data_IF_886822950384
#
_entry.id   IF_886822950384
#
_cell.length_a   1.000
_cell.length_b   1.000
_cell.length_c   1.000
_cell.angle_alpha   90.00
_cell.angle_beta   90.00
_cell.angle_gamma   90.00
#
_symmetry.space_group_name_H-M   'P 1'
#
loop_
_entity.id
_entity.type
_entity.pdbx_description
1 polymer ?
#
# COMPACT_ATOMS: atom_id res chain seq x y z
N UNK A 1 14.80 -22.35 -12.86
CA UNK A 1 15.02 -21.57 -11.81
C UNK A 1 13.59 -20.42 -11.93
N UNK A 2 14.02 -19.62 -12.90
CA UNK A 2 12.79 -18.35 -13.07
C UNK A 2 11.35 -19.13 -12.65
N UNK A 3 11.10 -20.35 -13.78
CA UNK A 3 9.76 -20.70 -14.20
C UNK A 3 9.29 -21.48 -12.49
N UNK A 4 9.88 -22.18 -11.90
CA UNK A 4 10.12 -22.08 -10.38
C UNK A 4 9.15 -20.98 -9.74
N UNK A 5 10.10 -20.03 -9.24
CA UNK A 5 10.06 -19.15 -8.73
C UNK A 5 8.61 -18.49 -9.38
N UNK A 6 8.01 -18.49 -10.57
CA UNK A 6 7.26 -17.69 -10.71
C UNK A 6 5.85 -19.08 -10.67
N UNK A 7 5.92 -20.10 -10.39
CA UNK A 7 4.53 -20.88 -10.13
C UNK A 7 5.05 -20.91 -8.63
N UNK A 8 5.96 -20.56 -7.96
CA UNK A 8 5.60 -20.14 -6.22
C UNK A 8 4.92 -19.30 -5.89
N UNK A 9 5.21 -17.90 -7.20
CA UNK A 9 4.25 -16.65 -6.80
C UNK A 9 2.77 -16.45 -7.45
N UNK A 10 2.57 -17.50 -8.18
CA UNK A 10 1.68 -16.76 -9.32
C UNK A 10 0.41 -18.27 -9.34
N UNK A 11 0.95 -19.57 -8.52
CA UNK A 11 0.06 -20.66 -8.23
C UNK A 11 -0.55 -20.68 -6.80
N UNK A 12 -1.89 -21.08 -6.56
CA UNK A 12 -2.71 -20.47 -5.14
C UNK A 12 -1.95 -22.02 -5.02
N UNK A 13 -1.73 -22.03 -3.10
CA UNK A 13 -1.22 -22.95 -2.07
C UNK A 13 -2.50 -24.18 -1.81
N UNK A 14 -2.47 -25.69 -1.74
CA UNK A 14 -3.31 -25.80 -1.37
C UNK A 14 -4.90 -25.42 -0.12
N UNK A 15 -3.95 -24.52 0.48
CA UNK A 15 -5.50 -24.19 1.46
C UNK A 15 -5.55 -23.07 1.18
N UNK A 16 -5.23 -22.24 -0.42
CA UNK A 16 -6.41 -21.42 -0.62
C UNK A 16 -7.80 -22.32 -1.40
N UNK A 17 -8.87 -21.91 -1.37
CA UNK A 17 -10.35 -22.02 -1.72
C UNK A 17 -10.01 -22.76 -3.25
N UNK A 18 -10.30 -23.41 -4.10
CA UNK A 18 -10.39 -23.71 -5.55
C UNK A 18 -11.00 -22.09 -6.09
N UNK A 19 -11.86 -21.52 -5.98
CA UNK A 19 -12.50 -20.40 -6.18
C UNK A 19 -11.26 -18.94 -6.15
N UNK A 20 -10.32 -18.86 -5.33
CA UNK A 20 -9.65 -18.02 -4.87
C UNK A 20 -8.56 -17.88 -6.31
N UNK A 21 -8.40 -18.52 -7.40
CA UNK A 21 -7.30 -18.18 -8.03
C UNK A 21 -7.64 -17.13 -8.19
N UNK A 22 -8.68 -16.30 -9.43
CA UNK A 22 -7.94 -15.39 -10.08
C UNK A 22 -8.01 -13.92 -9.10
N UNK A 23 -8.64 -13.73 -7.77
CA UNK A 23 -8.50 -13.03 -6.55
C UNK A 23 -6.97 -13.19 -5.87
N UNK A 24 -6.31 -14.37 -6.40
CA UNK A 24 -5.06 -14.40 -6.08
C UNK A 24 -3.92 -14.25 -6.77
N UNK A 25 -4.14 -13.88 -8.26
CA UNK A 25 -3.08 -13.54 -9.06
C UNK A 25 -3.57 -11.96 -9.49
N UNK A 26 -4.74 -11.73 -8.94
CA UNK A 26 -5.03 -10.47 -9.31
C UNK A 26 -4.34 -9.56 -7.61
N UNK A 27 -4.17 -10.18 -6.64
CA UNK A 27 -3.41 -9.64 -5.20
C UNK A 27 -1.83 -10.14 -5.16
N UNK A 28 -1.31 -10.82 -6.05
CA UNK A 28 -0.12 -10.75 -6.44
C UNK A 28 0.56 -9.88 -7.24
N UNK A 29 -0.12 -9.76 -8.95
CA UNK A 29 -0.01 -8.14 -9.73
C UNK A 29 -0.24 -6.97 -8.70
N UNK A 30 -0.68 -6.68 -7.92
CA UNK A 30 -1.38 -5.47 -7.25
C UNK A 30 0.11 -5.76 -6.38
N UNK A 31 0.67 -6.41 -5.65
CA UNK A 31 1.63 -6.35 -4.65
C UNK A 31 2.98 -5.93 -5.64
N UNK A 32 3.49 -6.89 -6.81
CA UNK A 32 4.36 -6.31 -7.47
C UNK A 32 4.49 -4.48 -8.70
N UNK A 33 3.22 -4.72 -8.90
CA UNK A 33 2.93 -3.00 -9.10
C UNK A 33 3.18 -2.68 -8.31
N UNK A 34 2.57 -2.43 -7.27
CA UNK A 34 3.07 -1.58 -5.85
C UNK A 34 4.32 -1.38 -5.61
N UNK A 35 5.27 -2.56 -5.78
CA UNK A 35 6.67 -2.60 -5.48
C UNK A 35 7.41 -1.77 -6.11
N UNK A 36 7.25 -1.83 -7.52
CA UNK A 36 7.62 -1.13 -8.54
C UNK A 36 7.30 -0.19 -8.57
N UNK A 37 5.88 0.32 -7.88
CA UNK A 37 5.47 1.95 -7.14
C UNK A 37 6.25 2.64 -6.28
N UNK A 38 6.85 1.21 -5.90
CA UNK A 38 7.46 2.10 -4.12
C UNK A 38 8.73 2.14 -4.76
N UNK A 39 9.13 1.63 -5.88
CA UNK A 39 10.62 1.97 -6.00
C UNK A 39 11.00 2.97 -6.73
N UNK A 40 10.48 3.22 -7.71
CA UNK A 40 9.96 4.71 -8.98
C UNK A 40 9.59 5.58 -7.59
N UNK A 41 8.74 5.59 -6.80
CA UNK A 41 8.49 6.89 -5.91
C UNK A 41 9.58 6.71 -4.69
N UNK A 42 10.64 6.64 -4.18
CA UNK A 42 12.25 5.98 -3.35
C UNK A 42 12.84 6.77 -4.55
N UNK A 43 12.91 6.44 -5.54
CA UNK A 43 14.11 6.92 -6.60
C UNK A 43 13.87 8.28 -6.83
N UNK A 44 12.61 8.88 -6.94
CA UNK A 44 12.41 10.18 -7.21
C UNK A 44 12.65 11.13 -6.33
N UNK A 45 12.22 10.98 -4.90
CA UNK A 45 12.70 11.53 -3.50
C UNK A 45 14.05 11.49 -3.34
N UNK A 46 14.76 10.59 -3.75
CA UNK A 46 16.10 10.28 -3.47
C UNK A 46 16.74 11.00 -4.26
N UNK A 47 16.10 11.64 -5.69
CA UNK A 47 16.97 12.49 -6.69
C UNK A 47 16.28 14.16 -6.62
N UNK A 48 15.33 14.50 -5.75
CA UNK A 48 14.43 15.58 -5.63
C UNK A 48 14.38 16.00 -4.24
N UNK A 49 14.46 15.44 -3.56
CA UNK A 49 14.47 15.74 -2.05
C UNK A 49 16.18 15.77 -1.09
N UNK A 50 16.29 16.93 -0.90
CA UNK A 50 18.04 16.89 0.14
C UNK A 50 17.98 16.20 1.62
N UNK A 51 16.88 15.79 2.06
CA UNK A 51 16.87 15.26 3.10
C UNK A 51 15.62 13.79 3.24
N UNK A 52 16.00 13.46 2.02
CA UNK A 52 15.48 11.86 1.72
C UNK A 52 15.87 10.74 2.75
N UNK A 53 16.99 10.67 3.75
CA UNK A 53 17.04 9.41 4.14
C UNK A 53 15.81 9.23 5.27
N UNK A 54 14.97 9.88 5.87
CA UNK A 54 14.06 9.63 7.16
C UNK A 54 12.80 8.97 6.07
N UNK A 55 12.55 9.69 4.77
CA UNK A 55 11.64 9.16 4.29
C UNK A 55 11.73 8.43 4.06
N UNK A 56 12.59 7.63 3.10
CA UNK A 56 12.89 6.42 2.03
C UNK A 56 13.27 5.37 3.40
N UNK A 57 13.30 5.40 5.05
CA UNK A 57 13.97 4.96 6.19
C UNK A 57 12.16 4.53 6.57
N UNK A 58 11.51 5.42 6.65
CA UNK A 58 10.00 5.02 7.05
C UNK A 58 9.42 4.48 6.15
N UNK A 59 9.51 4.31 4.52
CA UNK A 59 8.62 3.94 3.41
C UNK A 59 9.48 2.31 3.51
N UNK A 60 10.70 2.11 3.64
CA UNK A 60 11.12 0.71 4.13
C UNK A 60 10.38 0.20 5.17
N UNK A 61 10.50 0.86 6.52
CA UNK A 61 9.68 0.38 7.55
C UNK A 61 7.84 -0.31 6.63
N UNK A 62 7.47 0.43 6.44
CA UNK A 62 6.39 0.08 6.10
C UNK A 62 5.79 -0.82 4.86
N UNK A 63 7.08 -0.68 4.14
CA UNK A 63 7.25 -1.56 2.62
C UNK A 63 7.89 -3.35 3.28
N UNK A 64 8.45 -3.12 4.37
CA UNK A 64 8.42 -4.11 4.95
C UNK A 64 7.44 -5.22 5.41
N UNK A 65 6.71 -4.45 6.42
CA UNK A 65 5.17 -4.91 6.63
C UNK A 65 3.81 -4.80 5.56
N UNK A 66 4.19 -4.65 4.49
CA UNK A 66 3.45 -5.45 3.29
C UNK A 66 4.18 -6.63 2.14
N UNK A 67 5.71 -6.46 2.84
CA UNK A 67 6.14 -7.60 2.17
C UNK A 67 6.08 -8.77 3.03
N UNK A 68 6.02 -8.67 4.33
CA UNK A 68 5.46 -9.87 5.01
C UNK A 68 3.97 -10.29 4.79
N UNK A 69 3.19 -9.68 4.37
CA UNK A 69 2.30 -9.56 4.07
C UNK A 69 1.90 -10.20 2.84
N UNK A 70 2.81 -9.86 1.58
CA UNK A 70 2.62 -10.86 0.87
C UNK A 70 3.03 -12.18 0.83
N UNK A 71 4.27 -12.59 1.67
CA UNK A 71 4.52 -13.25 2.07
C UNK A 71 3.53 -14.18 2.51
N UNK A 72 2.80 -14.00 3.79
CA UNK A 72 1.75 -14.86 4.63
C UNK A 72 0.77 -15.28 3.41
N UNK A 73 0.71 -13.89 2.17
CA UNK A 73 -0.38 -14.56 1.17
C UNK A 73 0.29 -15.71 0.14
N UNK A 74 1.45 -15.88 0.01
CA UNK A 74 2.19 -16.48 -1.01
C UNK A 74 2.01 -17.98 -0.36
N UNK A 75 1.80 -18.34 1.20
CA UNK A 75 2.65 -19.49 1.92
C UNK A 75 0.88 -19.76 2.39
N UNK A 76 0.47 -19.23 1.73
CA UNK A 76 -1.62 -19.23 1.92
C UNK A 76 -2.50 -19.16 3.40
N UNK A 77 -1.46 -18.04 4.30
CA UNK A 77 -2.68 -17.46 4.84
C UNK A 77 -2.73 -15.90 3.89
N UNK A 78 -3.49 -16.40 3.33
CA UNK A 78 -4.22 -15.17 2.06
C UNK A 78 -5.00 -13.94 3.14
N UNK A 79 -5.53 -14.35 3.41
CA UNK A 79 -6.79 -13.22 4.90
C UNK A 79 -5.48 -12.52 5.49
N UNK A 80 -4.79 -13.29 6.16
CA UNK A 80 -3.44 -12.53 7.30
C UNK A 80 -2.82 -11.66 6.34
N UNK A 81 -2.55 -12.10 4.99
CA UNK A 81 -1.77 -11.37 4.23
C UNK A 81 -2.15 -10.25 3.76
N UNK A 82 -2.95 -10.01 3.21
CA UNK A 82 -4.28 -8.80 2.85
C UNK A 82 -4.53 -7.66 3.97
N UNK A 83 -4.84 -8.42 4.97
CA UNK A 83 -4.90 -7.31 6.00
C UNK A 83 -3.54 -6.52 6.22
N UNK A 84 -2.66 -7.31 6.54
CA UNK A 84 -1.48 -6.94 7.05
C UNK A 84 -0.86 -5.81 6.21
N UNK A 85 -1.11 -6.56 4.76
CA UNK A 85 -0.65 -5.13 3.43
C UNK A 85 -1.70 -4.18 3.42
N UNK A 86 -2.74 -4.27 4.09
CA UNK A 86 -3.89 -3.01 3.61
C UNK A 86 -3.31 -2.21 5.40
N UNK A 87 -2.66 -2.88 6.04
CA UNK A 87 -2.62 -1.92 7.59
C UNK A 87 -0.86 -1.43 7.46
N UNK A 88 -0.31 -2.03 6.34
CA UNK A 88 1.12 -1.43 6.13
C UNK A 88 0.88 -0.05 5.34
N UNK A 89 -0.36 -0.36 4.50
CA UNK A 89 -0.10 0.24 3.29
C UNK A 89 -0.96 1.98 3.73
N UNK A 90 -1.99 1.48 4.68
CA UNK A 90 -2.50 2.87 5.73
C UNK A 90 -1.62 3.98 6.35
N UNK A 91 -0.48 2.94 7.67
CA UNK A 91 0.47 3.28 8.23
C UNK A 91 1.22 4.52 7.14
N UNK A 92 1.97 3.79 5.93
CA UNK A 92 2.40 4.54 5.07
C UNK A 92 1.70 5.41 4.66
N UNK A 93 0.63 5.59 4.04
CA UNK A 93 0.33 6.91 3.58
C UNK A 93 0.08 7.47 4.40
N UNK A 94 -0.57 7.58 5.72
CA UNK A 94 -0.99 8.56 7.42
C UNK A 94 0.83 9.15 6.92
N UNK A 95 1.46 8.31 7.27
CA UNK A 95 3.00 8.42 7.95
C UNK A 95 3.25 9.55 6.34
N UNK A 96 3.26 9.25 5.38
CA UNK A 96 3.91 9.95 4.06
C UNK A 96 2.52 11.73 3.66
N UNK A 97 1.63 11.42 4.86
CA UNK A 97 0.85 12.88 4.57
C UNK A 97 1.12 14.03 6.04
N UNK A 98 1.73 12.89 6.68
CA UNK A 98 2.67 14.05 8.01
C UNK A 98 3.82 14.48 7.37
N UNK A 99 4.64 13.65 6.67
CA UNK A 99 5.73 13.73 6.24
C UNK A 99 6.30 14.91 4.98
N UNK A 100 5.18 15.00 3.80
CA UNK A 100 5.27 15.30 2.93
C UNK A 100 4.29 16.29 2.37
N UNK A 101 3.23 16.09 3.37
CA UNK A 101 1.81 17.14 3.47
C UNK A 101 0.73 16.17 2.31
N UNK A 102 -0.37 17.03 2.11
CA UNK A 102 -1.93 16.76 2.07
C UNK A 102 -1.82 16.62 0.66
N UNK A 103 -0.85 17.35 0.12
CA UNK A 103 -1.29 17.71 -1.59
C UNK A 103 -0.62 16.64 -2.08
N UNK A 104 0.10 15.47 -1.89
CA UNK A 104 0.67 14.66 -2.49
C UNK A 104 -0.12 13.55 -2.73
N UNK A 105 -1.19 13.84 -2.72
CA UNK A 105 -2.53 13.00 -2.95
C UNK A 105 -2.47 11.38 -2.24
N UNK A 106 -1.76 11.05 -1.27
CA UNK A 106 -1.87 10.26 -0.84
C UNK A 106 -2.81 9.20 0.25
N UNK A 107 -4.09 10.61 0.45
CA UNK A 107 -5.04 9.91 1.00
C UNK A 107 -5.54 9.22 0.57
N UNK A 108 -5.50 9.01 -1.17
CA UNK A 108 -6.23 8.37 -2.10
C UNK A 108 -6.01 6.67 -1.83
N UNK A 109 -4.79 6.44 -0.88
CA UNK A 109 -4.68 5.42 -0.48
C UNK A 109 -5.56 4.55 0.29
N UNK A 110 -6.12 5.11 1.20
CA UNK A 110 -7.23 4.56 2.27
C UNK A 110 -8.38 4.41 1.36
N UNK A 111 -9.04 5.03 0.24
CA UNK A 111 -9.74 4.57 -0.55
C UNK A 111 -9.90 3.45 -1.36
N UNK A 112 -8.37 3.28 -2.16
CA UNK A 112 -7.49 2.48 -2.85
C UNK A 112 -7.48 1.15 -2.13
N UNK A 113 -7.24 1.03 -0.73
CA UNK A 113 -6.67 -0.02 -0.48
C UNK A 113 -8.45 -0.82 0.27
N UNK A 114 -9.45 0.29 0.92
CA UNK A 114 -10.95 -0.23 1.11
C UNK A 114 -11.41 -0.95 -0.29
N UNK A 115 -11.47 -0.16 -1.30
CA UNK A 115 -11.64 -1.00 -2.34
C UNK A 115 -11.32 -2.26 -2.46
N UNK A 116 -9.86 -2.63 -2.42
CA UNK A 116 -9.29 -3.43 -2.55
C UNK A 116 -9.52 -4.92 -1.56
N UNK A 117 -9.64 -4.09 -0.74
CA UNK A 117 -10.26 -5.19 1.01
C UNK A 117 -12.03 -5.83 0.27
N UNK A 118 -12.77 -4.78 -0.33
CA UNK A 118 -13.70 -5.57 -0.57
C UNK A 118 -14.22 -6.50 -1.58
N UNK A 119 -12.67 -6.03 -2.65
CA UNK A 119 -12.71 -7.41 -3.59
C UNK A 119 -12.01 -8.51 -3.46
N UNK A 120 -11.54 -8.91 -2.51
CA UNK A 120 -11.15 -10.22 -1.50
C UNK A 120 -11.79 -10.88 -1.26
N UNK A 121 -11.89 -12.22 -1.31
CA UNK A 121 -12.81 -13.31 -0.65
C UNK A 121 -12.42 -13.68 0.83
N UNK A 122 -12.42 -12.46 2.05
CA UNK A 122 -12.70 -12.75 3.22
C UNK A 122 -14.02 -12.64 3.67
N UNK A 123 -14.02 -13.26 4.53
CA UNK A 123 -15.76 -13.49 5.24
C UNK A 123 -15.89 -11.91 5.64
N UNK A 124 -17.37 -11.85 5.31
CA UNK A 124 -17.83 -10.27 5.33
C UNK A 124 -17.65 -9.70 6.63
N UNK A 125 -18.18 -10.94 7.33
CA UNK A 125 -17.96 -9.92 8.90
C UNK A 125 -16.51 -9.36 9.45
N UNK A 126 -15.45 -9.94 8.64
CA UNK A 126 -13.77 -9.21 9.08
C UNK A 126 -13.56 -8.29 7.81
N UNK A 127 -14.38 -8.09 6.78
CA UNK A 127 -14.21 -7.25 5.96
C UNK A 127 -14.56 -5.84 6.00
N UNK A 128 -16.00 -5.78 6.37
CA UNK A 128 -16.56 -4.98 6.14
C UNK A 128 -15.88 -3.82 7.66
N UNK A 129 -15.86 -4.61 8.69
CA UNK A 129 -14.79 -3.52 10.24
C UNK A 129 -14.08 -3.01 9.81
N UNK A 130 -13.18 -3.74 9.09
CA UNK A 130 -11.82 -2.83 8.50
C UNK A 130 -11.99 -1.94 7.54
N UNK A 131 -12.88 -2.29 6.41
CA UNK A 131 -12.71 -1.04 5.03
C UNK A 131 -13.80 0.13 6.03
N UNK A 132 -14.58 0.26 6.92
CA UNK A 132 -15.30 1.12 7.75
C UNK A 132 -14.30 1.95 8.55
N UNK A 133 -13.41 0.88 8.78
CA UNK A 133 -12.36 1.28 9.76
C UNK A 133 -11.29 2.71 8.67
N UNK A 134 -10.93 2.60 7.78
CA UNK A 134 -10.11 2.94 6.89
C UNK A 134 -11.04 4.24 6.87
N UNK A 135 -12.07 4.07 6.11
CA UNK A 135 -12.22 5.34 5.71
C UNK A 135 -13.08 6.45 6.97
N UNK A 136 -12.93 5.62 8.66
CA UNK A 136 -12.70 6.53 9.36
C UNK A 136 -11.52 7.08 10.03
N UNK A 137 -10.43 6.17 9.61
CA UNK A 137 -8.99 6.58 9.46
C UNK A 137 -8.74 7.94 8.44
N UNK A 138 -9.45 7.64 7.76
CA UNK A 138 -9.16 8.63 6.53
C UNK A 138 -10.10 10.15 7.03
N UNK A 139 -10.98 10.05 7.89
CA UNK A 139 -11.94 11.16 7.92
C UNK A 139 -11.01 11.78 8.74
N UNK A 140 -10.62 10.94 9.79
CA UNK A 140 -9.72 11.50 11.06
C UNK A 140 -8.31 12.27 10.21
N UNK A 141 -7.77 11.63 9.20
CA UNK A 141 -6.70 12.39 9.00
C UNK A 141 -6.48 13.26 7.97
N UNK A 142 -7.71 13.31 7.45
CA UNK A 142 -8.60 14.63 6.78
C UNK A 142 -8.78 15.91 7.75
N UNK A 143 -9.34 15.56 9.03
CA UNK A 143 -9.70 16.97 9.87
C UNK A 143 -8.49 17.33 10.75
N UNK A 144 -7.66 15.91 10.91
CA UNK A 144 -5.73 17.09 11.47
C UNK A 144 -4.86 16.90 10.89
N UNK A 145 -4.51 16.55 8.86
CA UNK A 145 -3.42 16.57 8.50
C UNK A 145 -4.12 17.77 7.59
N UNK A 146 -5.17 17.62 7.07
CA UNK A 146 -5.49 18.32 5.54
C UNK A 146 -4.98 20.08 5.57
N UNK A 147 -4.87 20.56 6.84
CA UNK A 147 -4.42 21.68 7.02
C UNK A 147 -2.88 22.36 7.68
N UNK A 148 -2.49 21.28 8.33
CA UNK A 148 -1.09 20.40 9.19
C UNK A 148 0.15 21.03 8.16
N UNK A 149 1.41 21.80 8.17
CA UNK A 149 2.56 22.20 7.76
C UNK A 149 3.59 20.60 7.62
N UNK A 150 3.62 20.64 6.59
CA UNK A 150 4.29 19.16 6.53
C UNK A 150 5.74 19.20 7.04
N UNK A 151 6.33 18.20 7.65
CA UNK A 151 7.58 17.83 8.61
C UNK A 151 8.98 18.18 7.22
N UNK A 152 8.47 17.61 6.03
CA UNK A 152 9.39 17.82 5.12
C UNK A 152 9.31 19.11 3.87
N UNK A 153 9.60 19.90 3.77
CA UNK A 153 9.08 20.59 2.36
C UNK A 153 9.87 20.24 1.25
N UNK A 154 9.15 19.68 0.14
CA UNK A 154 9.60 19.30 -1.03
C UNK A 154 9.45 19.83 -2.22
N UNK A 155 10.59 19.73 -3.66
CA UNK A 155 9.84 20.37 -4.52
C UNK A 155 8.54 20.65 -5.08
N UNK A 156 7.96 21.49 -5.32
CA UNK A 156 6.42 21.55 -6.05
C UNK A 156 6.48 20.27 -7.28
N UNK A 157 7.42 20.62 -8.04
CA UNK A 157 7.62 19.37 -9.36
C UNK A 157 7.59 18.06 -8.56
N UNK A 158 8.16 17.59 -7.66
CA UNK A 158 8.20 16.44 -6.88
C UNK A 158 6.60 15.86 -6.47
N UNK A 159 5.95 17.19 -5.49
CA UNK A 159 4.68 17.20 -5.12
C UNK A 159 3.52 16.56 -6.32
N UNK A 160 3.95 17.59 -7.47
CA UNK A 160 2.93 16.93 -8.60
C UNK A 160 2.93 15.76 -9.32
N UNK A 161 3.93 15.51 -9.31
CA UNK A 161 4.47 13.98 -9.56
C UNK A 161 4.14 12.73 -8.95
N UNK A 162 4.22 12.73 -7.29
CA UNK A 162 3.68 12.12 -6.80
C UNK A 162 2.03 12.22 -6.46
N UNK A 163 1.23 13.51 -6.66
CA UNK A 163 -0.16 13.63 -6.51
C UNK A 163 -0.67 12.78 -7.73
N UNK A 164 0.01 13.14 -8.85
CA UNK A 164 -0.64 12.10 -10.69
C UNK A 164 0.08 10.98 -10.47
N UNK A 165 0.84 10.21 -9.43
CA UNK A 165 1.24 9.00 -9.59
C UNK A 165 0.16 8.19 -8.19
N UNK A 166 -0.27 8.66 -7.56
CA UNK A 166 -1.22 8.42 -6.58
C UNK A 166 -2.89 8.59 -7.06
N UNK A 167 -2.78 9.45 -7.88
CA UNK A 167 -4.16 9.50 -8.48
C UNK A 167 -4.46 8.53 -9.56
N UNK A 168 -3.20 7.86 -10.44
CA UNK A 168 -3.39 7.03 -11.33
C UNK A 168 -3.05 5.70 -11.08
N UNK A 169 -2.55 5.45 -9.80
CA UNK A 169 -2.41 4.25 -9.51
C UNK A 169 -3.48 3.47 -8.52
#
# INVERSE_FOLDING_TARGET
MFVQLFDIVTLPKPRHPKDWRPAFLAMQLGFLAGAIGLLGRDLLIFLTVDDWAPIIAMELAFGMVIGVGFFLHTVGFASSGVILACVGGIGSATAFIMMIGWSTAFYLWYVNLAVLLLAVPIRNWIKWPIAVSFIGIYSIAHLFLSGSQPVFDIPAITKDVLAISNIIG
#
